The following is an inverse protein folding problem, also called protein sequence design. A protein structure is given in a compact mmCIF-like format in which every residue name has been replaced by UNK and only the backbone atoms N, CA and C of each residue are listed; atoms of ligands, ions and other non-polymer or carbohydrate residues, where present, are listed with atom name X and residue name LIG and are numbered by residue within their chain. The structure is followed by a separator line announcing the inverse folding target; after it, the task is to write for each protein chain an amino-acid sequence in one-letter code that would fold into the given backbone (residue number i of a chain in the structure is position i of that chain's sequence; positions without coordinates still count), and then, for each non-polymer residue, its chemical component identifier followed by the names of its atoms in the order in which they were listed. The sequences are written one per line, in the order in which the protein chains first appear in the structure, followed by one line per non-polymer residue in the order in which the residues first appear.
data_IF_916920136068
#
_entry.id   IF_916920136068
#
_cell.length_a   1.000
_cell.length_b   1.000
_cell.length_c   1.000
_cell.angle_alpha   90.00
_cell.angle_beta   90.00
_cell.angle_gamma   90.00
#
_symmetry.space_group_name_H-M   'P 1'
#
loop_
_entity.id
_entity.type
_entity.pdbx_description
1 polymer ?
#
# COMPACT_ATOMS: atom_id res chain seq x y z
N UNK A 1 12.86 8.69 -9.76
CA UNK A 1 11.80 7.63 -9.51
C UNK A 1 11.80 6.93 -10.83
N UNK A 2 11.61 5.87 -10.96
CA UNK A 2 11.75 4.42 -12.16
C UNK A 2 10.31 4.47 -12.74
N UNK A 3 10.48 5.31 -14.15
CA UNK A 3 9.20 5.28 -14.87
C UNK A 3 8.19 4.24 -14.81
N UNK A 4 8.50 2.87 -14.42
CA UNK A 4 7.85 1.91 -14.52
C UNK A 4 6.85 1.86 -12.98
N UNK A 5 7.05 2.37 -12.25
CA UNK A 5 6.47 2.59 -10.68
C UNK A 5 5.89 4.01 -10.73
N UNK A 6 5.71 5.17 -11.40
CA UNK A 6 4.89 6.00 -11.58
C UNK A 6 3.91 5.92 -11.64
N UNK A 7 3.36 5.39 -12.89
CA UNK A 7 1.95 4.94 -12.96
C UNK A 7 1.01 4.51 -12.41
N UNK A 8 1.84 3.44 -11.75
CA UNK A 8 1.19 2.08 -11.08
C UNK A 8 0.05 2.65 -9.88
N UNK A 9 -0.50 1.54 -9.82
CA UNK A 9 -1.85 1.20 -8.83
C UNK A 9 -1.35 0.19 -8.03
N UNK A 10 -1.01 0.13 -7.04
CA UNK A 10 -0.97 -1.10 -6.05
C UNK A 10 -2.33 -1.45 -5.84
N UNK A 11 -3.10 -2.94 -5.68
CA UNK A 11 -4.23 -3.40 -5.31
C UNK A 11 -3.49 -4.62 -4.08
N UNK A 12 -3.50 -4.66 -2.82
CA UNK A 12 -3.38 -5.76 -1.74
C UNK A 12 -4.18 -6.54 -1.60
N UNK A 13 -3.93 -8.18 -1.67
CA UNK A 13 -4.92 -9.02 -1.68
C UNK A 13 -4.12 -9.90 -0.14
N UNK A 14 -5.39 -9.86 0.77
CA UNK A 14 -5.15 -11.06 1.59
C UNK A 14 -6.02 -11.68 1.88
N UNK A 15 -5.30 -13.19 1.01
CA UNK A 15 -5.71 -14.55 0.79
C UNK A 15 -7.03 -15.06 1.94
N UNK A 16 -6.86 -14.84 3.27
CA UNK A 16 -7.53 -15.18 4.27
C UNK A 16 -9.10 -14.55 4.36
N UNK A 17 -9.07 -13.27 3.99
CA UNK A 17 -10.20 -12.73 3.91
C UNK A 17 -11.11 -12.30 2.34
N UNK A 18 -10.11 -12.63 1.49
CA UNK A 18 -10.13 -12.20 0.26
C UNK A 18 -11.73 -13.05 -0.45
N UNK A 19 -11.65 -13.96 -0.53
CA UNK A 19 -13.02 -15.16 -0.82
C UNK A 19 -12.62 -15.92 0.99
N UNK A 20 -14.50 -16.36 0.45
CA UNK A 20 -14.88 -17.56 1.60
C UNK A 20 -14.17 -18.59 1.81
N UNK A 21 -13.52 -19.47 0.83
CA UNK A 21 -12.43 -20.21 0.49
C UNK A 21 -11.22 -19.99 1.18
N UNK A 22 -10.66 -18.49 0.87
CA UNK A 22 -9.66 -17.92 1.62
C UNK A 22 -8.17 -19.26 0.33
N UNK A 23 -8.03 -18.98 -0.87
CA UNK A 23 -7.28 -20.14 -1.58
C UNK A 23 -6.99 -18.87 -3.03
N UNK A 24 -5.58 -19.30 -3.41
CA UNK A 24 -5.53 -18.67 -4.46
C UNK A 24 -6.15 -18.88 -5.56
N UNK A 25 -6.77 -19.84 -6.01
CA UNK A 25 -7.72 -20.89 -6.71
C UNK A 25 -9.06 -19.91 -6.85
N UNK A 26 -9.47 -19.29 -5.50
CA UNK A 26 -10.74 -18.76 -5.17
C UNK A 26 -10.28 -17.24 -5.82
N UNK A 27 -9.36 -16.75 -5.80
CA UNK A 27 -8.82 -15.12 -5.26
C UNK A 27 -8.82 -14.88 -7.31
N UNK A 28 -8.28 -15.99 -7.83
CA UNK A 28 -7.88 -16.21 -9.34
C UNK A 28 -9.23 -15.31 -10.15
N UNK A 29 -10.42 -15.92 -9.75
CA UNK A 29 -11.94 -15.42 -9.87
C UNK A 29 -12.03 -13.84 -10.13
N UNK A 30 -11.77 -13.69 -9.27
CA UNK A 30 -11.77 -11.80 -8.76
C UNK A 30 -10.85 -11.16 -9.61
N UNK A 31 -9.78 -11.55 -10.20
CA UNK A 31 -8.51 -10.37 -10.67
C UNK A 31 -9.53 -9.94 -11.56
N UNK A 32 -10.51 -10.17 -12.30
CA UNK A 32 -11.51 -8.78 -13.12
C UNK A 32 -12.01 -7.58 -12.51
N UNK A 33 -12.42 -7.78 -11.12
CA UNK A 33 -13.03 -7.00 -10.57
C UNK A 33 -11.61 -6.17 -10.20
N UNK A 34 -10.74 -7.01 -9.45
CA UNK A 34 -9.01 -6.16 -9.11
C UNK A 34 -8.53 -5.37 -10.25
N UNK A 35 -8.66 -5.60 -11.45
CA UNK A 35 -8.45 -4.72 -12.99
C UNK A 35 -9.76 -3.59 -13.19
N UNK A 36 -10.87 -3.64 -12.81
CA UNK A 36 -12.11 -2.95 -12.83
C UNK A 36 -11.69 -1.73 -12.11
N UNK A 37 -10.77 -1.54 -11.26
CA UNK A 37 -10.53 -0.61 -10.11
C UNK A 37 -9.75 0.22 -10.66
N UNK A 38 -8.85 0.08 -12.19
CA UNK A 38 -7.88 0.41 -12.98
C UNK A 38 -6.24 0.07 -12.01
N UNK A 39 -6.11 -0.68 -10.92
CA UNK A 39 -4.78 -1.24 -10.37
C UNK A 39 -3.61 -2.30 -11.70
N UNK A 40 -2.49 -1.89 -11.31
CA UNK A 40 -1.42 -2.48 -12.13
C UNK A 40 -1.06 -3.63 -11.82
N UNK A 41 -0.78 -3.87 -10.38
CA UNK A 41 -0.16 -4.37 -9.60
C UNK A 41 -0.91 -5.11 -8.55
N UNK A 42 -0.98 -6.50 -8.26
CA UNK A 42 -1.61 -7.38 -7.06
C UNK A 42 -0.51 -7.73 -6.43
N UNK A 43 -0.34 -7.20 -5.21
CA UNK A 43 0.32 -7.39 -3.67
C UNK A 43 -0.56 -8.61 -3.33
N UNK A 44 0.06 -9.74 -3.22
CA UNK A 44 -0.29 -10.78 -2.37
C UNK A 44 0.33 -10.78 -0.79
N UNK A 45 -0.11 -10.92 0.21
CA UNK A 45 0.15 -11.00 1.38
C UNK A 45 0.71 -12.40 1.68
N UNK A 46 1.77 -12.78 2.63
CA UNK A 46 2.42 -14.34 2.74
C UNK A 46 1.06 -15.39 3.03
N UNK A 47 1.45 -16.28 1.62
CA UNK A 47 0.67 -17.58 1.60
C UNK A 47 1.84 -18.81 1.05
N UNK A 48 3.32 -18.46 1.53
CA UNK A 48 4.15 -19.89 1.82
C UNK A 48 4.06 -20.40 3.12
N UNK A 49 4.43 -21.62 3.18
CA UNK A 49 4.01 -22.39 4.45
C UNK A 49 3.97 -21.43 5.74
N UNK A 50 3.36 -21.54 6.76
CA UNK A 50 3.42 -21.02 8.02
C UNK A 50 3.53 -22.07 8.96
N UNK A 51 4.15 -21.52 10.49
CA UNK A 51 4.16 -22.62 11.30
C UNK A 51 2.95 -22.41 11.91
N UNK A 52 2.93 -24.22 12.04
CA UNK A 52 1.85 -24.29 12.95
C UNK A 52 1.72 -24.70 13.90
N UNK A 53 3.01 -24.40 14.67
CA UNK A 53 3.28 -24.98 16.19
C UNK A 53 2.58 -23.80 16.81
N UNK A 54 1.71 -25.17 17.91
CA UNK A 54 -0.05 -24.27 18.52
C UNK A 54 0.80 -23.39 20.01
N UNK A 55 2.21 -23.55 20.11
CA UNK A 55 2.36 -23.05 21.75
C UNK A 55 2.30 -21.55 21.80
N UNK A 56 2.01 -20.87 22.13
CA UNK A 56 1.48 -19.76 22.55
C UNK A 56 2.81 -18.62 22.70
N UNK A 57 3.70 -19.72 23.39
CA UNK A 57 5.04 -18.76 23.50
C UNK A 57 5.67 -18.13 22.15
N UNK A 58 4.89 -18.55 21.12
CA UNK A 58 5.85 -18.61 19.27
C UNK A 58 4.58 -17.55 19.13
N UNK A 59 3.82 -17.17 19.58
CA UNK A 59 2.76 -16.13 18.89
C UNK A 59 2.81 -14.81 19.42
N UNK A 60 2.28 -14.00 18.40
CA UNK A 60 2.80 -12.20 19.09
C UNK A 60 1.18 -12.29 19.65
N UNK A 61 1.66 -10.68 19.94
CA UNK A 61 0.86 -10.05 20.67
C UNK A 61 -0.45 -9.96 19.93
N UNK A 62 -0.32 -9.26 18.97
CA UNK A 62 -1.33 -9.11 18.02
C UNK A 62 -1.79 -10.08 17.97
N UNK A 63 -1.53 -11.83 17.42
CA UNK A 63 -2.51 -12.91 17.20
C UNK A 63 -2.84 -13.21 18.34
N UNK A 64 -2.22 -12.93 19.99
CA UNK A 64 -3.08 -13.11 21.21
C UNK A 64 -4.06 -12.46 21.29
N UNK A 65 -4.25 -11.09 20.95
CA UNK A 65 -5.13 -10.49 21.19
C UNK A 65 -6.33 -10.24 20.30
N UNK A 66 -6.48 -11.29 19.09
CA UNK A 66 -7.31 -10.77 18.27
C UNK A 66 -8.45 -12.02 18.43
N UNK A 67 -7.96 -13.09 19.28
CA UNK A 67 -8.94 -13.74 19.72
C UNK A 67 -9.41 -14.82 19.12
N UNK A 68 -8.40 -14.86 17.92
CA UNK A 68 -8.23 -16.22 16.95
C UNK A 68 -7.52 -17.31 17.35
N UNK A 69 -8.36 -18.29 17.23
CA UNK A 69 -7.48 -19.41 18.15
C UNK A 69 -6.84 -20.91 17.13
N UNK A 70 -6.21 -19.78 15.45
CA UNK A 70 -5.49 -20.19 14.55
C UNK A 70 -3.95 -19.93 14.97
N UNK A 71 -3.05 -21.59 15.21
CA UNK A 71 -2.37 -21.47 15.21
C UNK A 71 -1.51 -20.74 13.84
N UNK A 72 -2.04 -21.05 13.21
CA UNK A 72 -0.95 -20.63 11.80
C UNK A 72 -0.88 -19.01 11.76
N UNK A 73 0.11 -18.28 11.30
CA UNK A 73 -0.18 -17.06 11.52
C UNK A 73 1.36 -16.72 10.33
N UNK A 74 0.71 -15.99 9.18
CA UNK A 74 1.45 -15.99 7.39
C UNK A 74 2.63 -15.21 7.72
N UNK A 75 2.46 -14.46 8.48
CA UNK A 75 4.09 -13.90 8.72
C UNK A 75 5.10 -14.45 9.91
N UNK A 76 4.46 -15.90 10.22
CA UNK A 76 5.52 -17.09 11.14
C UNK A 76 5.70 -18.24 9.61
N UNK A 77 6.79 -17.93 9.14
CA UNK A 77 7.35 -19.13 8.35
C UNK A 77 8.17 -20.42 8.65
N UNK A 78 7.60 -21.51 8.60
CA UNK A 78 8.36 -22.56 8.20
C UNK A 78 9.11 -22.99 7.24
N UNK A 79 8.78 -22.48 5.78
CA UNK A 79 9.14 -22.48 4.66
C UNK A 79 8.74 -21.79 4.01
N UNK A 80 10.40 -21.40 2.83
CA UNK A 80 10.09 -20.03 2.27
C UNK A 80 10.20 -20.78 0.76
N UNK A 81 9.61 -21.81 0.60
CA UNK A 81 9.59 -22.29 -1.24
C UNK A 81 8.31 -22.60 -1.34
N UNK A 82 7.81 -23.63 -0.08
CA UNK A 82 5.99 -24.23 -0.24
C UNK A 82 5.17 -23.34 -0.04
N UNK A 83 4.29 -23.45 -0.98
CA UNK A 83 3.03 -23.15 -1.35
C UNK A 83 2.45 -23.55 -0.01
N UNK A 84 1.31 -23.15 1.06
CA UNK A 84 0.78 -23.03 2.27
C UNK A 84 -0.28 -23.87 1.78
N UNK A 85 -0.90 -25.12 1.52
CA UNK A 85 -1.91 -26.26 1.58
C UNK A 85 -3.23 -25.22 1.76
N UNK A 86 -2.70 -24.07 3.12
CA UNK A 86 -4.10 -23.64 3.06
C UNK A 86 -4.63 -22.94 2.02
N UNK A 87 -3.71 -22.29 1.27
CA UNK A 87 -4.13 -21.59 0.53
C UNK A 87 -4.21 -22.00 -1.21
N UNK A 88 -3.73 -23.50 -1.25
CA UNK A 88 -3.42 -24.19 -2.64
C UNK A 88 -1.78 -25.10 -2.70
N UNK A 89 -1.77 -25.07 -3.97
CA UNK A 89 -0.31 -25.79 -4.99
C UNK A 89 0.24 -24.31 -6.01
N UNK A 90 1.22 -24.88 -6.02
CA UNK A 90 2.34 -23.99 -7.07
C UNK A 90 1.53 -24.23 -8.50
N UNK A 91 0.89 -25.28 -8.53
CA UNK A 91 0.11 -24.74 -10.14
C UNK A 91 -1.03 -24.04 -9.86
N UNK A 92 -1.71 -23.29 -8.81
CA UNK A 92 -2.74 -22.25 -8.35
C UNK A 92 -1.99 -21.42 -8.40
N UNK A 93 -0.76 -21.32 -8.03
CA UNK A 93 -0.14 -19.92 -7.68
C UNK A 93 0.25 -19.78 -9.47
N UNK A 94 0.07 -20.63 -10.39
CA UNK A 94 1.33 -20.07 -11.70
C UNK A 94 0.02 -19.66 -12.24
N UNK A 95 -0.96 -20.43 -12.21
CA UNK A 95 -2.54 -19.94 -12.97
C UNK A 95 -2.73 -18.83 -12.30
N UNK A 96 -2.64 -18.64 -11.51
CA UNK A 96 -3.15 -16.94 -10.85
C UNK A 96 -2.16 -15.97 -11.16
N UNK A 97 -0.85 -16.22 -11.77
CA UNK A 97 0.30 -15.00 -11.88
C UNK A 97 -0.08 -15.04 -13.30
N UNK A 98 -0.78 -16.25 -14.23
CA UNK A 98 -0.68 -16.32 -15.51
C UNK A 98 -1.88 -15.14 -16.32
N UNK A 99 -2.99 -15.40 -14.76
CA UNK A 99 -4.77 -15.31 -15.04
C UNK A 99 -4.58 -13.45 -15.02
N UNK A 100 -3.60 -12.80 -13.79
CA UNK A 100 -3.35 -11.52 -13.75
C UNK A 100 -2.60 -10.93 -15.28
N UNK A 101 -1.39 -11.48 -15.65
CA UNK A 101 -0.45 -10.65 -16.49
C UNK A 101 -1.52 -10.43 -17.81
N UNK A 102 -2.84 -11.75 -18.48
CA UNK A 102 -4.01 -11.54 -19.41
C UNK A 102 -4.68 -10.48 -19.12
N UNK A 103 -4.85 -9.78 -18.07
CA UNK A 103 -5.76 -8.65 -17.40
C UNK A 103 -4.64 -7.35 -17.09
N UNK A 104 -3.06 -7.57 -17.70
CA UNK A 104 -2.18 -6.83 -17.70
C UNK A 104 -2.21 -6.30 -16.45
N UNK A 105 -2.25 -7.13 -15.36
CA UNK A 105 -1.82 -7.04 -13.71
C UNK A 105 -0.56 -7.67 -13.42
N UNK A 106 0.17 -7.00 -13.18
CA UNK A 106 1.64 -7.62 -12.36
C UNK A 106 1.57 -8.27 -10.84
N UNK A 107 2.12 -9.22 -10.73
CA UNK A 107 1.81 -10.03 -9.53
C UNK A 107 3.34 -9.63 -8.26
N UNK A 108 2.96 -9.28 -7.43
CA UNK A 108 4.41 -9.15 -6.28
C UNK A 108 3.68 -9.59 -4.70
N UNK A 109 4.21 -10.61 -4.85
CA UNK A 109 3.90 -11.61 -3.71
C UNK A 109 5.09 -11.09 -2.10
N UNK A 110 4.61 -11.62 -0.93
CA UNK A 110 5.31 -11.03 0.07
C UNK A 110 6.41 -11.35 0.69
N UNK A 111 7.92 -11.14 0.64
CA UNK A 111 8.78 -12.10 1.06
C UNK A 111 9.02 -11.78 3.02
N UNK A 112 9.13 -12.28 3.37
CA UNK A 112 9.11 -12.50 4.96
C UNK A 112 10.74 -12.52 5.58
N UNK A 113 11.85 -12.21 5.15
CA UNK A 113 12.64 -12.66 5.64
C UNK A 113 13.50 -12.30 7.15
N UNK A 114 12.99 -11.33 7.52
CA UNK A 114 13.44 -11.01 8.88
C UNK A 114 13.15 -11.91 9.77
N UNK A 115 12.41 -12.93 9.93
CA UNK A 115 12.29 -13.56 11.22
C UNK A 115 11.39 -14.80 10.62
N UNK A 116 11.28 -16.00 11.17
CA UNK A 116 11.30 -17.21 10.85
C UNK A 116 9.87 -18.27 12.00
N UNK A 117 9.56 -19.08 12.23
CA UNK A 117 8.81 -20.04 12.87
C UNK A 117 9.79 -20.60 14.04
N UNK A 118 9.48 -20.87 14.59
CA UNK A 118 10.25 -22.28 15.47
C UNK A 118 10.49 -23.40 14.71
N UNK A 119 9.54 -23.82 14.18
CA UNK A 119 9.93 -25.08 12.68
C UNK A 119 11.05 -25.37 11.80
N UNK A 120 10.86 -23.83 11.40
CA UNK A 120 12.51 -23.40 10.61
C UNK A 120 13.72 -23.64 11.73
N UNK A 121 13.18 -22.43 12.26
CA UNK A 121 14.84 -22.65 13.55
C UNK A 121 15.29 -24.41 13.97
N UNK A 122 14.11 -25.14 14.48
CA UNK A 122 14.41 -26.28 14.43
C UNK A 122 15.60 -27.49 13.45
N UNK A 123 14.36 -27.27 12.49
CA UNK A 123 15.40 -27.60 10.99
C UNK A 123 16.56 -27.29 10.43
N UNK A 124 16.81 -25.48 10.59
CA UNK A 124 18.06 -24.87 10.14
C UNK A 124 18.23 -24.00 11.08
N UNK A 125 18.99 -25.15 12.40
CA UNK A 125 19.51 -24.08 13.51
C UNK A 125 20.80 -22.88 13.17
N UNK A 126 21.67 -23.23 12.12
CA UNK A 126 22.70 -22.25 11.63
C UNK A 126 22.21 -21.31 11.06
N UNK A 127 20.84 -20.99 10.47
CA UNK A 127 20.32 -20.14 10.19
C UNK A 127 19.45 -19.25 11.20
N UNK A 128 19.54 -19.11 11.92
CA UNK A 128 18.89 -18.59 13.32
C UNK A 128 19.68 -18.04 14.27
N UNK A 129 19.31 -16.96 14.67
CA UNK A 129 20.29 -16.31 16.08
C UNK A 129 20.22 -16.93 16.91
N UNK A 130 21.49 -17.15 17.69
CA UNK A 130 21.70 -17.63 19.30
C UNK A 130 21.68 -16.58 20.31
N UNK A 131 21.66 -16.87 21.58
CA UNK A 131 21.73 -15.78 22.87
C UNK A 131 23.02 -16.86 23.19
N UNK A 132 23.59 -16.11 24.37
CA UNK A 132 24.44 -16.50 25.07
C UNK A 132 24.92 -18.11 25.46
N UNK A 133 23.97 -18.73 25.66
CA UNK A 133 23.18 -19.98 25.93
C UNK A 133 23.20 -20.88 25.08
N UNK A 134 23.54 -20.45 23.95
CA UNK A 134 23.19 -21.08 22.14
C UNK A 134 22.02 -21.31 21.87
N UNK A 135 20.67 -20.98 22.82
CA UNK A 135 19.38 -21.31 22.75
C UNK A 135 19.18 -20.03 21.38
N UNK A 136 18.14 -20.72 20.65
CA UNK A 136 17.49 -19.60 19.31
C UNK A 136 17.16 -18.30 20.06
N UNK A 137 17.20 -17.26 19.50
CA UNK A 137 17.01 -15.90 19.89
C UNK A 137 15.57 -15.72 19.16
N UNK A 138 14.77 -15.13 20.22
CA UNK A 138 13.49 -14.68 19.26
C UNK A 138 13.40 -12.99 19.80
N UNK A 139 13.13 -12.39 18.33
CA UNK A 139 12.73 -10.93 18.58
C UNK A 139 11.57 -10.59 19.20
N UNK A 140 10.52 -9.50 19.34
CA UNK A 140 10.11 -8.23 19.51
C UNK A 140 8.48 -9.09 19.29
N UNK A 141 8.68 -9.98 18.17
CA UNK A 141 7.33 -10.90 17.91
C UNK A 141 7.29 -12.02 18.49
N UNK A 142 7.87 -12.70 18.99
CA UNK A 142 8.09 -13.54 19.32
C UNK A 142 8.75 -15.34 18.51
N UNK A 143 9.23 -14.41 17.30
CA UNK A 143 9.67 -15.55 16.43
C UNK A 143 11.13 -15.48 15.94
N UNK A 144 11.58 -16.52 15.70
CA UNK A 144 13.28 -16.79 15.34
C UNK A 144 13.67 -15.62 14.63
N UNK A 145 14.81 -15.12 15.17
CA UNK A 145 15.40 -14.13 14.62
C UNK A 145 16.92 -14.61 13.28
N UNK A 146 16.39 -14.37 12.06
CA UNK A 146 16.88 -14.56 10.97
C UNK A 146 19.00 -14.20 11.47
N UNK A 147 19.85 -15.11 10.98
CA UNK A 147 20.78 -14.06 11.07
C UNK A 147 21.85 -14.01 9.58
N UNK A 148 21.54 -12.89 9.24
CA UNK A 148 22.16 -12.72 7.69
C UNK A 148 23.64 -12.50 7.78
N UNK A 149 24.31 -13.18 8.99
CA UNK A 149 26.21 -13.66 8.93
C UNK A 149 26.42 -14.67 8.66
N UNK A 150 25.00 -15.83 8.25
CA UNK A 150 25.18 -16.67 7.91
C UNK A 150 25.28 -16.05 5.83
N UNK A 151 26.63 -16.80 5.75
CA UNK A 151 26.65 -16.89 3.86
C UNK A 151 25.75 -18.02 3.29
N UNK A 152 25.64 -19.32 4.19
CA UNK A 152 24.46 -20.30 3.39
C UNK A 152 23.12 -20.02 3.25
N UNK A 153 23.14 -19.16 4.62
CA UNK A 153 21.48 -18.04 4.61
C UNK A 153 21.18 -17.42 3.54
N UNK A 154 21.99 -16.35 3.51
CA UNK A 154 22.08 -15.61 2.28
C UNK A 154 21.80 -16.31 1.08
N UNK A 155 22.14 -17.00 0.80
CA UNK A 155 22.47 -17.66 -0.46
C UNK A 155 21.22 -19.01 -0.64
N UNK A 156 20.58 -19.02 0.53
CA UNK A 156 19.61 -19.83 0.27
C UNK A 156 18.35 -19.06 0.08
N UNK A 157 18.08 -17.61 0.56
CA UNK A 157 17.30 -16.74 0.90
C UNK A 157 17.06 -15.90 -1.21
N UNK A 158 18.51 -15.49 -0.99
CA UNK A 158 18.69 -15.23 -2.68
C UNK A 158 18.06 -16.05 -3.58
N UNK A 159 18.27 -17.25 -3.71
CA UNK A 159 18.24 -18.50 -4.64
C UNK A 159 16.46 -18.84 -4.58
N UNK A 160 15.83 -18.18 -3.22
CA UNK A 160 14.55 -18.21 -2.84
C UNK A 160 13.58 -16.90 -3.54
N UNK A 161 14.05 -15.58 -3.76
CA UNK A 161 13.88 -14.98 -5.02
C UNK A 161 13.94 -15.31 -6.16
N UNK A 162 15.53 -15.86 -6.79
CA UNK A 162 15.41 -16.20 -8.07
C UNK A 162 14.19 -17.57 -8.09
N UNK A 163 13.91 -18.39 -7.59
CA UNK A 163 13.02 -19.21 -7.78
C UNK A 163 11.46 -18.49 -8.12
N UNK A 164 11.04 -17.70 -7.07
CA UNK A 164 9.79 -17.18 -7.40
C UNK A 164 9.38 -16.67 -8.87
N UNK A 165 10.93 -15.97 -9.40
CA UNK A 165 10.94 -15.25 -10.60
C UNK A 165 10.26 -15.80 -11.61
N UNK A 166 11.56 -17.51 -11.80
CA UNK A 166 11.99 -18.72 -12.36
C UNK A 166 10.69 -18.95 -12.50
N UNK A 167 10.01 -19.79 -11.59
CA UNK A 167 8.64 -21.09 -11.75
C UNK A 167 7.77 -20.24 -11.74
N UNK A 168 7.46 -18.48 -11.52
CA UNK A 168 5.96 -18.31 -11.35
C UNK A 168 6.27 -17.05 -12.31
N UNK A 169 6.83 -16.22 -12.76
CA UNK A 169 7.21 -15.19 -13.18
C UNK A 169 6.40 -14.14 -12.92
N UNK A 170 6.82 -14.25 -11.37
CA UNK A 170 6.22 -12.65 -10.72
C UNK A 170 6.77 -11.48 -11.21
N UNK A 171 6.88 -10.46 -10.85
CA UNK A 171 7.11 -8.84 -11.71
C UNK A 171 7.56 -8.14 -10.63
N UNK A 172 7.73 -8.78 -8.99
CA UNK A 172 8.44 -7.81 -8.03
C UNK A 172 7.71 -8.84 -6.63
N UNK A 173 8.74 -7.91 -5.44
CA UNK A 173 8.20 -8.44 -4.09
C UNK A 173 8.12 -7.11 -2.84
N UNK A 174 7.04 -7.53 -2.45
CA UNK A 174 6.97 -6.80 -1.21
C UNK A 174 8.02 -7.17 -0.50
N UNK A 175 8.95 -6.48 0.64
CA UNK A 175 9.75 -7.04 1.73
C UNK A 175 9.28 -6.73 2.72
N UNK A 176 8.76 -7.74 3.98
CA UNK A 176 8.07 -7.23 5.01
C UNK A 176 9.73 -6.89 6.16
N UNK A 177 9.22 -5.76 6.56
CA UNK A 177 10.45 -5.31 7.38
C UNK A 177 11.50 -5.35 6.71
N UNK A 178 11.76 -4.69 5.80
CA UNK A 178 13.31 -4.78 4.64
C UNK A 178 13.77 -4.00 5.51
N UNK A 179 14.13 -3.21 6.14
CA UNK A 179 14.81 -1.87 6.97
C UNK A 179 15.53 -2.70 8.23
N UNK A 180 15.12 -3.70 8.32
CA UNK A 180 15.57 -4.32 9.44
C UNK A 180 16.58 -5.29 8.72
N UNK A 181 16.95 -5.26 7.57
CA UNK A 181 17.51 -6.70 7.28
C UNK A 181 18.99 -5.77 6.21
N UNK A 182 19.78 -6.51 6.29
CA UNK A 182 21.34 -6.05 5.86
C UNK A 182 20.96 -5.06 4.23
N UNK A 183 21.00 -3.85 3.67
CA UNK A 183 21.21 -3.67 2.49
C UNK A 183 21.94 -4.40 1.34
N UNK A 184 23.14 -4.63 1.79
CA UNK A 184 23.72 -5.12 0.57
C UNK A 184 22.81 -6.82 0.53
N UNK A 185 22.11 -7.53 1.60
CA UNK A 185 21.67 -8.50 1.16
C UNK A 185 20.34 -8.27 -0.20
N UNK A 186 19.86 -6.86 -0.09
CA UNK A 186 18.50 -6.41 -0.58
C UNK A 186 19.11 -6.46 -2.21
N UNK A 187 20.61 -5.65 -2.01
CA UNK A 187 20.98 -5.03 -3.10
C UNK A 187 21.77 -6.09 -4.33
N UNK A 188 22.29 -7.02 -3.66
CA UNK A 188 22.44 -8.59 -4.17
C UNK A 188 21.35 -8.97 -4.89
N UNK A 189 20.63 -9.46 -3.79
CA UNK A 189 19.26 -10.33 -4.01
C UNK A 189 18.54 -9.72 -5.46
N UNK A 190 18.23 -8.11 -5.71
CA UNK A 190 17.84 -7.50 -6.88
C UNK A 190 18.97 -7.20 -8.20
N UNK A 191 20.18 -7.42 -7.47
CA UNK A 191 21.15 -7.73 -8.71
C UNK A 191 21.10 -9.23 -9.54
N UNK A 192 20.72 -10.14 -8.81
CA UNK A 192 20.80 -11.48 -9.19
C UNK A 192 19.20 -11.92 -9.99
N UNK A 193 17.77 -10.97 -9.24
CA UNK A 193 16.65 -11.72 -9.90
C UNK A 193 16.91 -10.84 -11.30
N UNK A 194 17.28 -9.66 -11.37
CA UNK A 194 16.79 -8.44 -12.52
C UNK A 194 17.62 -9.19 -13.99
N UNK A 195 18.89 -10.40 -13.70
CA UNK A 195 19.34 -10.85 -14.33
C UNK A 195 18.50 -11.74 -15.28
N UNK A 196 17.10 -12.51 -14.69
CA UNK A 196 16.00 -13.28 -14.74
C UNK A 196 14.98 -12.65 -15.63
N UNK A 197 14.48 -11.51 -15.00
CA UNK A 197 13.68 -10.69 -15.32
C UNK A 197 13.51 -9.25 -15.02
N UNK A 198 13.97 -7.88 -16.11
CA UNK A 198 13.89 -7.02 -16.12
C UNK A 198 12.42 -6.05 -16.45
N UNK A 199 12.01 -4.95 -16.07
CA UNK A 199 12.16 -4.97 -14.97
C UNK A 199 11.54 -5.50 -13.32
N UNK A 200 11.78 -5.57 -11.90
CA UNK A 200 11.22 -6.09 -11.01
C UNK A 200 11.32 -4.85 -10.51
N UNK A 201 9.78 -5.27 -9.77
CA UNK A 201 9.59 -4.16 -8.64
C UNK A 201 9.57 -4.44 -7.04
N UNK A 202 10.39 -3.58 -6.31
CA UNK A 202 10.93 -3.75 -5.15
C UNK A 202 10.21 -3.00 -3.82
N UNK A 203 9.25 -3.38 -3.25
CA UNK A 203 8.38 -2.15 -2.03
C UNK A 203 8.88 -2.80 -0.61
N UNK A 204 9.84 -2.25 -0.09
CA UNK A 204 9.71 -2.08 1.63
C UNK A 204 8.79 -1.66 2.13
N UNK A 205 9.05 -2.81 3.33
CA UNK A 205 7.83 -2.37 4.41
C UNK A 205 8.84 -0.90 5.56
N UNK A 206 9.17 0.05 5.18
CA UNK A 206 9.80 0.43 5.82
C UNK A 206 9.47 1.90 5.31
N UNK A 207 9.45 2.86 6.80
CA UNK A 207 9.47 4.58 6.61
C UNK A 207 10.41 4.86 5.47
N UNK A 208 11.27 5.79 4.41
CA UNK A 208 12.29 6.15 3.96
C UNK A 208 12.96 7.10 4.71
N UNK A 209 12.81 7.72 5.73
CA UNK A 209 13.22 8.46 6.76
C UNK A 209 14.26 7.74 7.80
N UNK A 210 14.18 6.71 7.85
CA UNK A 210 15.07 5.21 8.56
C UNK A 210 16.12 4.70 7.76
N UNK A 211 16.17 4.57 6.64
CA UNK A 211 17.18 4.77 5.29
C UNK A 211 16.94 4.83 4.15
N UNK A 212 16.97 6.44 4.02
CA UNK A 212 16.98 6.98 2.72
C UNK A 212 17.85 6.61 1.53
N UNK A 213 18.68 5.97 1.64
CA UNK A 213 19.89 5.43 0.47
C UNK A 213 19.14 3.99 -0.50
N UNK A 214 18.32 3.44 0.54
CA UNK A 214 17.56 2.27 -0.25
C UNK A 214 17.07 2.37 -1.37
N UNK A 215 16.24 3.47 -1.92
CA UNK A 215 15.65 3.83 -2.72
C UNK A 215 16.68 4.08 -3.81
N UNK A 216 17.89 4.34 -4.04
CA UNK A 216 19.07 3.80 -4.86
C UNK A 216 19.72 3.30 -5.03
N UNK A 217 20.09 1.93 -4.23
CA UNK A 217 20.09 0.74 -4.14
C UNK A 217 19.39 -0.48 -4.47
N UNK A 218 18.38 -0.58 -3.94
CA UNK A 218 17.46 -1.59 -3.45
C UNK A 218 15.94 -1.54 -3.75
N UNK A 219 15.57 -0.79 -3.66
CA UNK A 219 14.31 -0.46 -3.82
C UNK A 219 13.54 0.40 -4.63
N UNK A 220 12.41 0.82 -4.54
CA UNK A 220 11.58 1.37 -5.88
C UNK A 220 10.69 2.19 -5.38
N UNK A 221 10.00 1.51 -3.94
CA UNK A 221 8.85 2.00 -3.03
C UNK A 221 9.11 1.82 -1.84
N UNK A 222 8.65 2.72 -0.69
CA UNK A 222 8.77 2.56 0.24
C UNK A 222 7.25 2.56 1.20
N UNK A 223 6.84 2.30 2.21
CA UNK A 223 5.87 2.53 2.62
C UNK A 223 5.71 3.70 3.67
N UNK A 224 4.43 4.60 3.78
CA UNK A 224 4.26 5.81 4.18
C UNK A 224 3.03 5.44 5.64
N UNK A 225 3.75 4.48 6.45
CA UNK A 225 2.84 4.13 7.44
C UNK A 225 2.31 5.07 8.55
N UNK A 226 3.18 6.83 8.61
CA UNK A 226 2.79 7.42 9.17
C UNK A 226 0.79 8.30 8.94
N UNK A 227 0.82 7.90 7.65
CA UNK A 227 -0.27 8.23 6.98
C UNK A 227 -1.48 6.89 7.34
N UNK A 228 -1.05 6.30 6.91
CA UNK A 228 -2.19 5.31 7.12
C UNK A 228 -2.06 4.22 8.15
N UNK A 229 -1.14 4.18 9.48
CA UNK A 229 -1.28 3.96 10.33
C UNK A 229 -1.71 4.54 11.48
N UNK A 230 -1.32 5.43 11.29
CA UNK A 230 -1.15 6.83 12.96
C UNK A 230 -2.41 8.06 12.09
N UNK A 231 -2.38 8.59 10.78
CA UNK A 231 -2.94 9.93 10.75
C UNK A 231 -4.48 9.69 10.06
N UNK A 232 -4.36 8.90 8.97
CA UNK A 232 -6.01 8.55 8.52
C UNK A 232 -7.16 8.07 9.74
N UNK A 233 -6.49 6.85 10.40
CA UNK A 233 -7.11 6.40 11.71
C UNK A 233 -7.68 7.40 12.42
N UNK A 234 -6.88 8.49 13.30
CA UNK A 234 -7.53 9.70 13.68
C UNK A 234 -8.22 10.39 13.19
N UNK A 235 -8.03 10.60 11.79
CA UNK A 235 -8.59 11.76 11.44
C UNK A 235 -10.13 11.58 11.12
N UNK A 236 -10.46 9.84 10.84
CA UNK A 236 -11.56 9.10 10.76
C UNK A 236 -12.25 9.06 11.95
N UNK A 237 -11.72 8.98 13.10
CA UNK A 237 -12.25 8.39 14.38
C UNK A 237 -12.71 8.74 15.04
N UNK A 238 -11.90 10.16 15.51
CA UNK A 238 -11.27 11.54 16.57
C UNK A 238 -11.24 12.88 15.69
N UNK A 239 -11.57 13.39 14.77
CA UNK A 239 -11.09 14.40 13.95
C UNK A 239 -9.51 15.16 14.07
N UNK A 240 -9.01 14.13 13.70
CA UNK A 240 -7.20 14.85 13.87
C UNK A 240 -7.71 16.15 12.99
N UNK A 241 -7.18 17.02 13.40
CA UNK A 241 -6.86 18.47 12.17
C UNK A 241 -5.60 17.35 10.41
N UNK A 242 -6.26 17.60 9.61
CA UNK A 242 -5.43 17.76 8.30
C UNK A 242 -4.55 17.63 8.00
N UNK A 243 -3.94 18.90 8.59
CA UNK A 243 -2.41 19.33 8.58
C UNK A 243 -1.46 18.33 9.46
N UNK A 244 -1.96 17.47 9.70
CA UNK A 244 -1.11 16.20 9.80
C UNK A 244 -0.51 15.13 8.49
N UNK A 245 -1.61 15.48 7.99
CA UNK A 245 -0.70 14.66 6.50
C UNK A 245 -0.11 15.85 6.07
N UNK A 246 -0.06 16.64 6.25
CA UNK A 246 1.67 17.44 5.46
C UNK A 246 2.57 16.96 6.36
N UNK A 247 2.29 17.34 7.78
CA UNK A 247 3.44 16.96 8.83
C UNK A 247 4.27 16.00 8.11
N UNK A 248 3.39 14.71 8.17
CA UNK A 248 3.70 13.40 7.43
C UNK A 248 4.61 13.74 5.74
N UNK A 249 3.91 14.36 5.29
CA UNK A 249 4.70 14.37 3.62
C UNK A 249 6.19 15.58 3.72
N UNK A 250 5.95 16.16 4.83
CA UNK A 250 7.37 17.22 5.21
C UNK A 250 8.33 16.34 5.56
N UNK A 251 7.86 15.50 6.54
CA UNK A 251 9.22 14.17 7.16
C UNK A 251 9.71 13.31 6.06
N UNK A 252 9.05 13.02 4.94
CA UNK A 252 9.07 12.18 4.08
C UNK A 252 10.01 12.91 3.18
N UNK A 253 9.61 13.97 2.86
CA UNK A 253 10.11 15.02 1.94
C UNK A 253 11.97 15.67 2.33
N UNK A 254 11.60 15.61 3.28
CA UNK A 254 13.21 16.43 4.41
C UNK A 254 14.12 15.21 4.34
N UNK A 255 13.40 13.95 4.46
CA UNK A 255 14.30 12.87 5.00
C UNK A 255 14.51 12.25 3.33
N UNK A 256 14.13 12.35 2.38
CA UNK A 256 14.47 12.16 0.76
C UNK A 256 13.82 13.10 -0.17
N UNK A 257 14.09 13.92 -0.84
CA UNK A 257 13.67 15.04 -1.69
C UNK A 257 12.70 13.98 -3.15
N UNK A 258 11.75 13.81 -3.15
CA UNK A 258 11.24 12.65 -4.21
C UNK A 258 11.07 11.42 -4.30
N UNK A 259 11.17 11.14 -2.66
CA UNK A 259 11.12 9.77 -2.36
C UNK A 259 9.71 8.95 -2.84
N UNK A 260 9.69 8.05 -3.05
CA UNK A 260 8.51 7.34 -3.80
C UNK A 260 8.27 6.01 -2.61
N UNK A 261 7.42 6.33 -1.83
CA UNK A 261 5.96 5.81 -0.81
C UNK A 261 4.58 5.63 -1.43
N UNK A 262 4.30 4.67 -1.05
CA UNK A 262 2.91 4.12 -0.99
C UNK A 262 2.06 5.38 -0.59
N UNK A 263 0.73 5.64 -1.00
CA UNK A 263 -0.27 6.54 -0.49
C UNK A 263 -1.49 5.59 -0.31
N UNK A 264 -1.80 5.23 0.85
CA UNK A 264 -2.79 4.11 1.29
C UNK A 264 -3.96 4.83 2.30
N UNK A 265 -5.04 4.38 2.12
CA UNK A 265 -6.17 4.70 3.17
C UNK A 265 -5.71 3.30 4.64
N UNK A 266 -6.30 2.65 3.70
CA UNK A 266 -5.82 1.14 4.42
C UNK A 266 -4.78 0.34 3.76
N UNK A 267 -4.19 -0.67 4.96
CA UNK A 267 -3.28 -1.92 4.42
C UNK A 267 -3.68 -2.96 5.54
N UNK A 268 -3.25 -4.29 5.29
CA UNK A 268 -3.45 -5.69 6.27
C UNK A 268 -3.15 -5.51 7.62
N UNK A 269 -2.57 -4.06 7.89
CA UNK A 269 -2.04 -4.19 9.27
C UNK A 269 -3.19 -3.08 9.49
N UNK A 270 -3.74 -2.05 9.13
CA UNK A 270 -4.70 -1.21 9.87
C UNK A 270 -6.06 -2.13 9.88
N UNK A 271 -6.69 -2.72 8.55
CA UNK A 271 -7.94 -3.53 8.70
C UNK A 271 -7.84 -4.35 9.76
N UNK A 272 -6.89 -4.81 10.29
CA UNK A 272 -6.69 -5.98 11.27
C UNK A 272 -6.98 -5.37 12.78
N UNK A 273 -7.95 -6.55 13.76
CA UNK A 273 -7.93 -7.24 14.66
C UNK A 273 -7.83 -5.65 16.01
N UNK A 274 -8.88 -4.71 15.16
CA UNK A 274 -9.81 -3.96 16.41
C UNK A 274 -8.51 -2.56 17.05
N UNK A 275 -7.64 -2.09 16.40
CA UNK A 275 -7.10 -0.94 16.86
C UNK A 275 -7.87 -0.32 16.31
N UNK A 276 -8.72 0.15 15.40
CA UNK A 276 -9.06 1.06 14.84
C UNK A 276 -10.77 0.22 14.23
N UNK A 277 -11.53 0.79 13.70
CA UNK A 277 -12.66 0.44 13.00
C UNK A 277 -12.41 0.95 11.39
N UNK A 278 -12.51 -0.44 10.88
CA UNK A 278 -12.50 -0.44 9.10
C UNK A 278 -13.13 1.58 8.77
N UNK A 279 -12.22 1.97 7.60
CA UNK A 279 -12.32 3.38 7.72
C UNK A 279 -13.91 3.55 6.71
N UNK A 280 -14.77 2.94 6.17
CA UNK A 280 -16.08 2.25 5.33
C UNK A 280 -17.02 2.39 6.63
N UNK A 281 -16.51 1.64 7.55
CA UNK A 281 -17.43 1.79 8.56
C UNK A 281 -17.80 3.01 9.14
N UNK A 282 -16.85 3.87 9.29
CA UNK A 282 -17.26 5.00 9.75
C UNK A 282 -18.05 5.93 8.59
N UNK A 283 -17.15 6.37 7.23
CA UNK A 283 -17.92 7.02 6.41
C UNK A 283 -17.55 6.92 4.59
N UNK A 284 -18.02 6.59 4.16
CA UNK A 284 -17.92 5.66 2.93
C UNK A 284 -17.42 7.23 2.11
N UNK A 285 -17.89 8.38 2.30
CA UNK A 285 -17.97 9.51 1.68
C UNK A 285 -16.57 10.40 1.80
N UNK A 286 -15.94 10.02 2.97
CA UNK A 286 -14.64 10.35 3.35
C UNK A 286 -13.64 8.78 3.21
N UNK A 287 -13.60 8.35 2.89
CA UNK A 287 -13.02 7.01 2.08
C UNK A 287 -12.74 7.92 0.66
N UNK A 288 -13.98 8.30 -0.30
CA UNK A 288 -13.47 8.47 -1.48
C UNK A 288 -12.79 9.97 -1.22
N UNK A 289 -13.19 10.94 -0.22
CA UNK A 289 -11.68 11.83 -0.19
C UNK A 289 -10.58 11.70 -0.09
N UNK A 290 -10.77 10.47 0.23
CA UNK A 290 -9.43 9.95 0.79
C UNK A 290 -8.54 9.00 -0.31
N UNK A 291 -9.14 8.52 -0.89
CA UNK A 291 -8.95 8.18 -2.21
C UNK A 291 -8.35 9.21 -3.33
N UNK A 292 -9.10 10.45 -2.91
CA UNK A 292 -8.99 11.55 -4.24
C UNK A 292 -7.19 11.90 -3.53
N UNK A 293 -7.43 12.06 -2.28
CA UNK A 293 -5.71 12.82 -2.25
C UNK A 293 -4.69 11.82 -2.21
N UNK A 294 -4.99 9.91 -2.30
CA UNK A 294 -4.28 9.25 -2.06
C UNK A 294 -3.80 9.36 -3.74
N UNK A 295 -4.43 9.59 -4.80
CA UNK A 295 -3.98 9.65 -5.99
C UNK A 295 -3.78 10.89 -6.67
N UNK A 296 -3.85 12.02 -5.99
CA UNK A 296 -3.79 13.25 -6.55
C UNK A 296 -1.82 14.13 -5.81
N UNK A 297 -2.14 13.00 -4.42
CA UNK A 297 -0.61 13.67 -4.52
C UNK A 297 0.48 13.01 -4.86
N UNK A 298 1.59 12.68 -4.83
CA UNK A 298 2.58 12.43 -4.86
C UNK A 298 2.82 11.05 -4.21
N UNK A 299 3.34 9.74 -5.12
CA UNK A 299 3.74 8.50 -5.00
C UNK A 299 2.79 7.63 -5.66
N UNK A 300 2.52 6.47 -4.73
CA UNK A 300 1.97 5.36 -5.27
C UNK A 300 0.72 5.07 -5.16
N UNK A 301 -0.72 5.05 -5.41
CA UNK A 301 -1.70 4.86 -4.91
C UNK A 301 -2.08 3.24 -4.51
N UNK A 302 -2.41 3.02 -3.49
CA UNK A 302 -2.56 1.76 -3.25
C UNK A 302 -3.81 1.69 -1.84
N UNK A 303 -4.37 0.19 -2.73
CA UNK A 303 -5.61 0.01 -2.73
C UNK A 303 -5.98 -1.39 -1.27
N UNK A 304 -6.77 -1.31 -0.32
CA UNK A 304 -7.03 -2.84 0.00
C UNK A 304 -7.81 -3.19 -0.42
N UNK A 305 -8.01 -5.12 -0.25
CA UNK A 305 -9.10 -5.52 -0.75
C UNK A 305 -10.29 -5.37 -0.35
N UNK A 306 -11.51 -5.31 -1.13
CA UNK A 306 -13.28 -5.09 -0.74
C UNK A 306 -13.16 -3.36 -0.30
N UNK A 307 -11.95 -2.72 -0.64
CA UNK A 307 -12.27 -1.26 -0.78
C UNK A 307 -13.78 -0.63 -2.03
N UNK A 308 -13.52 -1.33 -3.19
CA UNK A 308 -14.58 -1.90 -4.59
C UNK A 308 -15.59 -2.26 -3.97
N UNK A 309 -16.18 -2.84 -3.15
CA UNK A 309 -17.41 -3.59 -2.85
C UNK A 309 -17.48 -2.15 -1.26
N UNK A 310 -17.11 -1.37 -1.16
CA UNK A 310 -17.24 -0.46 0.18
C UNK A 310 -17.23 -1.47 1.52
N UNK A 311 -16.61 -2.53 1.93
CA UNK A 311 -16.77 -3.01 2.46
C UNK A 311 -16.05 -2.49 3.87
N UNK A 312 -16.89 -2.98 5.07
CA UNK A 312 -16.99 -2.55 6.57
C UNK A 312 -16.49 -3.62 7.37
N UNK A 313 -16.26 -4.88 6.61
CA UNK A 313 -16.18 -5.76 7.65
C UNK A 313 -14.63 -5.96 8.55
N UNK A 314 -14.43 -7.06 9.61
CA UNK A 314 -13.56 -6.91 10.39
C UNK A 314 -12.16 -7.92 9.63
N UNK A 315 -11.59 -7.48 8.94
CA UNK A 315 -10.39 -8.41 8.51
C UNK A 315 -9.51 -8.73 9.55
N UNK A 316 -8.78 -10.54 9.49
CA UNK A 316 -7.87 -10.69 10.80
C UNK A 316 -6.87 -11.48 9.67
N UNK A 317 -5.60 -11.14 9.15
CA UNK A 317 -4.42 -12.42 9.03
C UNK A 317 -3.93 -13.63 9.78
N UNK A 318 -4.96 -13.23 11.48
CA UNK A 318 -4.90 -14.50 12.35
C UNK A 318 -6.04 -15.42 12.36
N UNK A 319 -7.23 -15.03 11.73
CA UNK A 319 -8.04 -15.77 11.83
C UNK A 319 -8.65 -16.91 10.49
N UNK A 320 -9.25 -17.66 11.06
CA UNK A 320 -9.42 -19.03 9.82
C UNK A 320 -9.94 -18.53 8.61
N UNK A 321 -9.18 -19.12 7.66
CA UNK A 321 -9.65 -19.19 6.28
C UNK A 321 -11.38 -18.53 6.11
N UNK A 322 -11.95 -17.70 5.74
CA UNK A 322 -13.13 -17.55 5.24
C UNK A 322 -14.21 -16.85 6.58
N UNK A 323 -13.55 -17.02 7.61
CA UNK A 323 -13.74 -16.30 8.81
C UNK A 323 -14.25 -15.00 8.63
N UNK A 324 -13.76 -14.38 7.80
CA UNK A 324 -13.99 -12.62 8.22
C UNK A 324 -13.51 -11.95 6.47
N UNK A 325 -14.36 -13.12 6.07
CA UNK A 325 -14.44 -12.25 4.45
C UNK A 325 -14.93 -11.00 4.15
N UNK A 326 -14.43 -10.58 3.02
CA UNK A 326 -15.16 -9.52 2.36
C UNK A 326 -16.78 -9.37 1.86
N UNK A 327 -17.65 -8.49 2.25
CA UNK A 327 -18.54 -9.03 2.10
C UNK A 327 -19.28 -8.12 0.46
N UNK A 328 -19.46 -8.90 -0.17
CA UNK A 328 -19.42 -8.42 -1.63
C UNK A 328 -21.17 -8.24 -1.72
N UNK A 329 -21.99 -8.02 -1.08
CA UNK A 329 -23.57 -7.98 -1.30
C UNK A 329 -23.86 -6.82 -2.13
N UNK A 330 -22.66 -5.58 -1.71
CA UNK A 330 -22.89 -4.37 -2.28
C UNK A 330 -22.34 -4.61 -4.02
N UNK A 331 -22.82 -3.74 -4.92
CA UNK A 331 -22.69 -3.65 -6.33
C UNK A 331 -21.13 -2.59 -6.37
N UNK A 332 -19.91 -3.87 -6.83
CA UNK A 332 -18.70 -2.73 -6.65
C UNK A 332 -18.54 -1.88 -8.21
N UNK A 333 -19.65 -1.46 -8.96
CA UNK A 333 -19.40 -0.94 -10.09
C UNK A 333 -19.42 0.18 -10.21
N UNK A 334 -20.13 1.62 -8.95
CA UNK A 334 -19.81 2.91 -9.12
C UNK A 334 -18.24 2.83 -8.49
N UNK A 335 -18.26 2.26 -7.30
CA UNK A 335 -16.63 2.42 -6.64
C UNK A 335 -15.67 2.41 -7.86
N UNK A 336 -15.78 1.02 -8.07
CA UNK A 336 -14.58 0.85 -9.91
C UNK A 336 -14.59 1.81 -10.12
N UNK A 337 -16.08 2.20 -10.90
CA UNK A 337 -15.46 3.34 -11.50
C UNK A 337 -15.22 4.75 -11.06
N UNK A 338 -15.08 4.77 -9.92
CA UNK A 338 -14.73 6.05 -9.68
C UNK A 338 -12.97 5.92 -9.54
N UNK A 339 -12.76 4.35 -8.79
CA UNK A 339 -11.47 4.58 -8.17
C UNK A 339 -10.70 4.62 -9.86
N UNK A 340 -11.06 3.59 -11.18
CA UNK A 340 -10.78 3.42 -12.38
C UNK A 340 -10.36 5.03 -12.48
N UNK A 341 -11.72 6.23 -12.53
CA UNK A 341 -11.20 7.61 -13.32
C UNK A 341 -10.19 8.02 -12.33
N UNK A 342 -9.90 8.14 -11.12
CA UNK A 342 -8.82 8.40 -10.31
C UNK A 342 -7.35 7.93 -11.01
N UNK A 343 -7.10 6.46 -11.13
CA UNK A 343 -6.23 6.25 -11.49
C UNK A 343 -5.88 6.52 -13.06
N UNK A 344 -6.92 6.62 -13.98
CA UNK A 344 -6.77 7.19 -15.10
C UNK A 344 -6.32 8.66 -15.08
N UNK A 345 -6.48 9.68 -13.74
CA UNK A 345 -6.20 10.84 -14.44
C UNK A 345 -4.83 10.51 -13.56
N UNK A 346 -4.27 9.87 -12.51
CA UNK A 346 -3.15 9.68 -11.76
C UNK A 346 -2.27 9.66 -13.11
N UNK A 347 -2.74 8.47 -13.83
CA UNK A 347 -1.70 8.31 -15.16
C UNK A 347 -1.84 9.21 -16.53
N UNK A 348 -2.32 10.29 -16.67
CA UNK A 348 -2.50 10.94 -17.90
C UNK A 348 -1.98 12.44 -17.78
N UNK A 349 -2.34 12.89 -16.25
CA UNK A 349 -2.27 13.89 -16.24
C UNK A 349 -0.35 13.81 -16.00
N UNK A 350 0.47 14.82 -16.38
CA UNK A 350 1.56 14.89 -16.37
C UNK A 350 1.93 15.21 -14.88
N UNK A 351 1.16 16.60 -14.23
CA UNK A 351 1.22 16.92 -12.80
C UNK A 351 0.80 15.98 -11.95
N UNK A 352 0.26 14.90 -11.47
CA UNK A 352 0.17 13.81 -10.94
C UNK A 352 1.32 12.87 -11.29
N UNK A 353 2.11 12.66 -12.10
CA UNK A 353 3.17 11.34 -12.11
C UNK A 353 4.45 12.42 -11.81
N UNK A 354 4.66 13.41 -12.71
CA UNK A 354 6.11 13.82 -12.62
C UNK A 354 5.87 15.59 -12.38
N UNK A 355 5.22 15.75 -11.54
CA UNK A 355 4.62 17.32 -11.03
C UNK A 355 5.30 17.15 -10.04
N UNK A 356 5.38 18.58 -9.01
CA UNK A 356 5.77 19.22 -7.70
C UNK A 356 4.35 19.47 -7.23
N UNK A 357 4.90 19.18 -5.39
CA UNK A 357 3.51 19.41 -4.36
C UNK A 357 3.70 20.49 -4.06
N UNK A 358 3.04 21.38 -3.90
CA UNK A 358 2.63 22.86 -2.91
C UNK A 358 1.69 22.63 -2.25
N UNK A 359 1.75 22.55 -0.76
CA UNK A 359 0.74 22.84 -0.11
C UNK A 359 0.19 24.01 0.28
N UNK A 360 -0.71 25.08 0.20
CA UNK A 360 -1.29 25.99 0.34
C UNK A 360 -2.16 26.06 1.80
N UNK A 361 -1.57 27.44 2.13
CA UNK A 361 -2.48 27.40 3.14
C UNK A 361 -3.78 27.99 3.21
N UNK A 362 -4.66 27.89 4.14
CA UNK A 362 -6.05 27.60 3.72
C UNK A 362 -7.18 28.54 4.81
N UNK A 363 -8.13 28.92 5.09
CA UNK A 363 -8.84 29.34 6.24
C UNK A 363 -9.80 28.17 6.49
N UNK A 364 -9.90 26.95 6.28
CA UNK A 364 -10.18 25.59 7.15
C UNK A 364 -9.42 24.78 7.29
N UNK A 365 -7.80 25.07 7.40
CA UNK A 365 -6.86 24.28 7.31
C UNK A 365 -6.71 23.06 8.51
N UNK A 366 -8.01 23.09 9.51
CA UNK A 366 -7.97 21.67 9.98
C UNK A 366 -8.75 20.80 9.47
N UNK A 367 -9.43 20.90 8.61
CA UNK A 367 -10.66 20.10 8.13
C UNK A 367 -10.33 20.24 6.66
N UNK A 368 -9.42 21.23 6.15
CA UNK A 368 -9.70 20.88 4.14
C UNK A 368 -7.72 20.72 4.23
N UNK A 369 -7.99 19.78 3.22
CA UNK A 369 -6.22 19.57 2.25
C UNK A 369 -6.08 20.48 1.28
N UNK A 370 -5.59 21.63 0.84
CA UNK A 370 -5.13 22.12 -0.64
C UNK A 370 -3.77 22.09 -1.11
N UNK A 371 -3.62 22.08 -2.19
CA UNK A 371 -1.93 21.86 -2.92
C UNK A 371 -2.16 22.03 -4.07
N UNK A 372 -1.35 22.16 -4.97
CA UNK A 372 -1.17 22.36 -6.01
C UNK A 372 -0.36 21.25 -6.69
N UNK A 373 -0.49 20.88 -7.91
CA UNK A 373 0.17 19.86 -8.60
C UNK A 373 1.11 20.89 -9.53
N UNK A 374 1.77 20.66 -10.20
CA UNK A 374 2.63 21.50 -11.35
C UNK A 374 3.45 20.58 -11.84
N UNK A 375 3.15 20.91 -13.19
CA UNK A 375 3.61 19.34 -14.09
C UNK A 375 4.86 20.10 -14.68
N UNK A 376 5.56 19.35 -15.56
CA UNK A 376 6.85 19.87 -15.96
C UNK A 376 6.91 20.68 -17.13
N UNK A 377 5.62 20.90 -17.80
CA UNK A 377 5.38 21.83 -18.72
C UNK A 377 4.56 23.44 -18.22
N UNK A 378 4.21 23.35 -16.73
CA UNK A 378 4.24 24.53 -16.33
C UNK A 378 2.35 24.19 -16.11
N UNK A 379 1.78 23.46 -16.69
CA UNK A 379 0.37 22.98 -16.00
C UNK A 379 0.00 23.04 -14.27
N UNK A 380 -1.04 24.00 -14.53
CA UNK A 380 -1.26 23.29 -12.71
C UNK A 380 -2.66 23.33 -12.61
N UNK A 381 -2.65 21.99 -11.00
CA UNK A 381 -4.09 21.69 -11.07
C UNK A 381 -3.77 21.98 -9.07
N UNK A 382 -5.38 22.60 -8.90
CA UNK A 382 -5.80 22.27 -7.75
C UNK A 382 -6.25 21.43 -7.41
N UNK A 383 -5.96 21.24 -6.14
CA UNK A 383 -6.66 20.20 -5.57
C UNK A 383 -7.09 20.49 -3.88
N UNK A 384 -8.25 20.21 -3.75
CA UNK A 384 -9.07 20.67 -2.50
C UNK A 384 -9.73 19.99 -1.67
N UNK A 385 -9.98 19.32 -0.64
CA UNK A 385 -10.50 18.15 -0.32
C UNK A 385 -11.12 18.21 1.09
N UNK A 386 -11.83 18.23 1.27
CA UNK A 386 -12.62 18.49 2.63
C UNK A 386 -13.12 17.25 3.65
N UNK A 387 -12.35 16.73 4.28
CA UNK A 387 -12.57 15.39 5.62
C UNK A 387 -13.42 15.88 6.89
N UNK A 388 -13.71 17.13 7.02
CA UNK A 388 -14.71 17.62 7.57
C UNK A 388 -16.27 17.04 7.54
N UNK A 389 -17.07 17.29 8.39
CA UNK A 389 -18.21 16.87 8.52
C UNK A 389 -19.36 18.17 8.03
N UNK A 390 -18.81 19.34 8.00
CA UNK A 390 -19.70 20.49 7.58
C UNK A 390 -19.81 21.04 6.31
N UNK A 391 -20.06 21.70 5.59
CA UNK A 391 -20.06 22.55 4.60
C UNK A 391 -19.02 23.70 4.95
N UNK A 392 -18.52 24.32 4.29
CA UNK A 392 -17.14 25.10 4.51
C UNK A 392 -16.80 25.46 3.07
N UNK A 393 -16.60 27.44 3.57
CA UNK A 393 -16.05 28.23 2.24
C UNK A 393 -14.50 28.84 2.45
N UNK A 394 -14.13 27.84 1.91
CA UNK A 394 -12.34 27.75 1.74
C UNK A 394 -11.64 29.01 1.31
N UNK A 395 -11.09 29.95 1.69
CA UNK A 395 -10.21 30.89 1.06
C UNK A 395 -8.78 30.68 1.19
N UNK A 396 -8.09 30.41 -0.10
CA UNK A 396 -7.06 29.89 -0.62
C UNK A 396 -6.43 31.01 -1.43
N UNK A 397 -5.14 31.62 -1.17
CA UNK A 397 -4.73 32.96 -1.97
C UNK A 397 -4.83 32.34 -3.52
N UNK A 398 -4.45 33.11 -4.45
CA UNK A 398 -4.18 32.23 -5.58
C UNK A 398 -4.68 31.22 -6.66
N UNK A 399 -6.34 30.97 -5.82
CA UNK A 399 -6.90 30.15 -6.22
C UNK A 399 -8.23 30.52 -7.23
N UNK A 400 -8.25 31.66 -6.95
CA UNK A 400 -9.22 32.61 -8.39
C UNK A 400 -9.33 32.08 -9.75
N UNK A 401 -8.20 32.08 -10.04
CA UNK A 401 -7.94 31.75 -11.27
C UNK A 401 -8.41 30.41 -11.95
N UNK A 402 -8.92 29.36 -11.39
CA UNK A 402 -8.87 27.61 -11.08
C UNK A 402 -10.54 27.79 -11.25
N UNK A 403 -11.40 29.23 -10.88
CA UNK A 403 -12.67 29.22 -11.15
C UNK A 403 -13.16 29.12 -13.24
N UNK A 404 -12.73 29.38 -13.39
CA UNK A 404 -12.68 29.24 -14.88
C UNK A 404 -11.77 28.16 -15.46
N UNK A 405 -10.83 27.68 -14.66
CA UNK A 405 -10.47 25.89 -15.52
C UNK A 405 -11.35 25.05 -15.56
N UNK A 406 -10.45 24.13 -16.23
CA UNK A 406 -10.99 22.16 -16.51
C UNK A 406 -11.43 21.60 -15.38
N UNK A 407 -12.80 21.08 -14.67
CA UNK A 407 -12.82 20.02 -13.86
C UNK A 407 -12.71 19.13 -13.94
N UNK A 408 -11.26 18.37 -13.74
CA UNK A 408 -11.28 17.03 -13.79
C UNK A 408 -12.17 16.14 -12.83
N UNK A 409 -12.00 16.34 -11.84
CA UNK A 409 -13.22 15.57 -10.77
C UNK A 409 -13.77 16.50 -9.62
N UNK A 410 -14.81 16.12 -9.38
CA UNK A 410 -15.61 16.89 -7.68
C UNK A 410 -16.61 16.70 -7.33
N UNK A 411 -16.37 16.51 -6.06
CA UNK A 411 -18.10 16.52 -5.57
C UNK A 411 -18.48 17.23 -4.69
N UNK A 412 -19.54 18.42 -5.01
CA UNK A 412 -20.34 19.29 -3.77
C UNK A 412 -19.01 20.23 -3.20
N UNK A 413 -18.46 20.72 -4.82
CA UNK A 413 -17.54 21.88 -4.83
C UNK A 413 -18.23 23.02 -5.88
N UNK A 414 -17.75 24.43 -5.57
CA UNK A 414 -18.43 25.04 -6.35
C UNK A 414 -17.34 26.54 -5.68
N UNK A 415 -17.04 27.42 -6.77
CA UNK A 415 -16.45 28.87 -6.52
C UNK A 415 -17.81 29.92 -6.18
N UNK A 416 -17.24 30.41 -5.35
CA UNK A 416 -18.77 31.15 -4.71
C UNK A 416 -17.72 32.86 -4.39
N UNK A 417 -18.58 33.80 -4.55
CA UNK A 417 -18.25 35.11 -3.64
C UNK A 417 -17.81 34.88 -2.03
N UNK A 418 -16.00 34.92 -2.10
CA UNK A 418 -15.59 34.50 -1.15
C UNK A 418 -14.58 33.43 -1.00
N UNK A 419 -14.10 32.66 -2.23
CA UNK A 419 -13.89 31.29 -1.80
C UNK A 419 -13.91 30.32 -2.62
N UNK A 420 -13.83 28.86 -2.56
CA UNK A 420 -14.24 27.59 -2.76
C UNK A 420 -15.42 27.15 -1.74
N UNK A 421 -16.41 26.62 -1.86
CA UNK A 421 -17.57 26.27 -1.54
C UNK A 421 -17.21 24.59 -1.55
N UNK A 422 -17.24 24.13 -0.17
CA UNK A 422 -16.75 22.37 -0.10
C UNK A 422 -17.88 21.94 1.03
N UNK A 423 -18.97 21.13 0.16
CA UNK A 423 -19.54 19.99 1.19
C UNK A 423 -18.68 19.45 2.08
N UNK A 424 -19.81 18.49 3.23
CA UNK A 424 -19.16 17.61 3.82
C UNK A 424 -18.65 16.57 2.98
N UNK A 425 -17.34 16.60 3.13
CA UNK A 425 -16.02 15.09 1.82
C UNK A 425 -16.33 15.59 0.68
N UNK A 426 -16.58 16.86 0.30
CA UNK A 426 -16.91 17.35 -0.90
C UNK A 426 -15.44 17.58 -1.69
N UNK A 427 -14.45 17.67 -2.62
CA UNK A 427 -13.53 17.61 -3.46
C UNK A 427 -13.98 18.51 -4.65
N UNK A 428 -12.65 19.05 -5.32
CA UNK A 428 -12.38 19.81 -6.43
C UNK A 428 -10.85 19.49 -6.65
N UNK A 429 -10.86 19.10 -7.87
CA UNK A 429 -9.50 18.66 -8.76
C UNK A 429 -9.66 19.82 -10.02
N UNK A 430 -9.25 21.00 -10.25
CA UNK A 430 -9.01 22.08 -11.36
C UNK A 430 -7.70 22.18 -11.84
N UNK A 431 -7.75 22.08 -13.20
CA UNK A 431 -6.84 22.27 -14.20
C UNK A 431 -6.72 23.40 -14.65
N UNK A 432 -5.61 24.33 -14.74
CA UNK A 432 -5.37 25.32 -15.34
C UNK A 432 -4.30 25.48 -16.29
N UNK A 433 -4.48 25.66 -17.79
CA UNK A 433 -3.79 26.31 -18.71
C UNK A 433 -2.74 27.45 -18.80
N UNK A 434 -1.50 27.41 -18.81
CA UNK A 434 -0.96 28.52 -18.65
C UNK A 434 -1.14 29.36 -20.01
N UNK A 435 -1.95 30.15 -20.20
CA UNK A 435 -2.22 30.86 -21.52
C UNK A 435 -0.86 31.54 -22.30
N UNK A 436 -1.02 31.45 -23.08
CA UNK A 436 0.05 31.69 -24.52
C UNK A 436 0.31 33.07 -23.46
N UNK A 437 1.73 33.31 -22.94
CA UNK A 437 2.22 35.00 -23.26
C UNK A 437 1.49 35.75 -24.33
N UNK A 438 0.28 36.51 -23.95
CA UNK A 438 -0.18 37.06 -25.38
C UNK A 438 1.28 38.16 -25.67
N UNK A 439 2.25 37.79 -26.93
CA UNK A 439 3.00 38.87 -26.62
C UNK A 439 2.45 40.06 -27.37
N UNK A 440 2.54 41.14 -26.26
CA UNK A 440 3.18 42.72 -26.23
C UNK A 440 4.00 42.77 -27.39
N UNK A 441 3.63 42.91 -28.67
CA UNK A 441 4.82 43.42 -29.62
C UNK A 441 5.01 45.28 -29.43
#
# INVERSE_FOLDING_TARGET
MKDYVKDAVIYQINLRVFTKEGTIAAAEKFLPDVAATGADIVYLCPFVESDDDPNPDFWSNRQKFSNCQNPRNPYRLMDFYKIDKEYGTAEDFKSFVTAAHKLNLKVMPDLVYMHAGPSFGKRYPDFVKKDENGKVKLNSYFFCEIDFNSAELREYLWQNMEYFVREFDVDGFRCDVGGAIPLDFWVEGRRRIEKIKSPIIMLDENEINFRPEEQDEAFDINYCQGWTQSVFPLIFSRGLPVTALKLMWDRVNTARPGAVVIRALEHHDTANDGYYSRSEKISSAKCEAAYVLCYTIDGVPFLYNGCEYKDSTRHSIFGNKGQFTIDRSKDPAERSAFLRKLAELHRTEPAFRDGSVEWLENSEANTVCTYLRTAPNGEKILCAINFGNETVTVKCAGTESFEKGETLLERGAKFCTGGLNLTANGFAVYKIFQGEKNGIL
#
